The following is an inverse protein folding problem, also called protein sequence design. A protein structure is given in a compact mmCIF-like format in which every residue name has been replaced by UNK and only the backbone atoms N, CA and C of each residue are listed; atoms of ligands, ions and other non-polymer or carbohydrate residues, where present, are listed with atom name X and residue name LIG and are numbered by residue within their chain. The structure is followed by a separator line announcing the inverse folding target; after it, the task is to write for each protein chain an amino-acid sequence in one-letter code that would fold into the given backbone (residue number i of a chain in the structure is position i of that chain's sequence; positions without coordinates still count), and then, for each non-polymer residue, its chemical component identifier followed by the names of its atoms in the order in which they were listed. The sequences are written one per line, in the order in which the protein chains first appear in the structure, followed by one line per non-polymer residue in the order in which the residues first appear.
data_IF_710072481997
#
_entry.id   IF_710072481997
#
_cell.length_a   1.000
_cell.length_b   1.000
_cell.length_c   1.000
_cell.angle_alpha   90.00
_cell.angle_beta   90.00
_cell.angle_gamma   90.00
#
_symmetry.space_group_name_H-M   'P 1'
#
loop_
_entity.id
_entity.type
_entity.pdbx_description
1 polymer ?
#
# COMPACT_ATOMS: atom_id res chain seq x y z
N UNK A 1 -7.23 4.29 19.97
CA UNK A 1 -6.08 4.77 19.72
C UNK A 1 -5.73 4.71 18.36
N UNK A 2 -5.44 5.28 17.36
CA UNK A 2 -5.68 5.65 15.65
C UNK A 2 -4.01 4.42 15.50
N UNK A 3 -2.73 4.57 16.00
CA UNK A 3 -1.49 3.92 15.94
C UNK A 3 -2.19 2.03 16.69
N UNK A 4 -2.30 1.04 15.86
CA UNK A 4 -2.52 0.39 15.90
C UNK A 4 -1.90 -0.58 16.87
N UNK A 5 -2.12 -1.47 17.97
CA UNK A 5 -1.16 -2.95 18.12
C UNK A 5 -1.38 -3.74 16.96
N UNK A 6 0.37 -4.90 17.93
CA UNK A 6 0.16 -5.99 17.04
C UNK A 6 -1.65 -6.98 16.61
N UNK A 7 -2.11 -6.94 18.29
CA UNK A 7 -3.74 -7.74 18.28
C UNK A 7 -4.61 -7.05 17.24
N UNK A 8 -4.89 -6.22 17.44
CA UNK A 8 -5.46 -5.61 16.70
C UNK A 8 -5.64 -5.80 15.29
N UNK A 9 -4.02 -5.16 14.74
CA UNK A 9 -3.69 -6.01 13.30
C UNK A 9 -4.48 -7.17 13.11
N UNK A 10 -3.92 -8.21 13.70
CA UNK A 10 -4.17 -9.67 13.21
C UNK A 10 -6.05 -9.84 13.40
N UNK A 11 -6.64 -9.14 14.80
CA UNK A 11 -7.63 -8.96 14.49
C UNK A 11 -8.39 -8.49 13.50
N UNK A 12 -8.33 -7.60 12.84
CA UNK A 12 -8.45 -6.48 11.41
C UNK A 12 -8.05 -7.50 10.19
N UNK A 13 -7.11 -8.89 9.95
CA UNK A 13 -7.24 -9.54 8.79
C UNK A 13 -8.02 -10.74 8.78
N UNK A 14 -8.48 -10.52 10.06
CA UNK A 14 -9.60 -11.68 10.44
C UNK A 14 -10.94 -11.58 9.45
N UNK A 15 -11.42 -10.17 10.32
CA UNK A 15 -12.48 -9.56 10.13
C UNK A 15 -12.62 -9.06 8.55
N UNK A 16 -11.42 -9.10 8.00
CA UNK A 16 -11.28 -8.54 6.38
C UNK A 16 -10.85 -9.50 5.56
N UNK A 17 -11.19 -10.71 5.20
CA UNK A 17 -10.61 -11.74 4.71
C UNK A 17 -10.36 -11.67 3.10
N UNK A 18 -9.00 -11.59 2.40
CA UNK A 18 -8.60 -11.72 1.54
C UNK A 18 -9.13 -12.58 0.58
N UNK A 19 -8.86 -12.91 -0.67
CA UNK A 19 -8.66 -14.40 -1.67
C UNK A 19 -7.44 -14.28 -1.73
N UNK A 20 -6.94 -15.07 -0.90
CA UNK A 20 -5.33 -15.48 -1.14
C UNK A 20 -5.13 -17.18 -1.69
N UNK A 21 -4.80 -17.26 -2.06
CA UNK A 21 -4.00 -18.87 -2.96
C UNK A 21 -2.57 -18.98 -2.33
N UNK A 22 -2.51 -20.19 -1.48
CA UNK A 22 -1.36 -20.62 -1.16
C UNK A 22 -1.24 -22.37 -1.52
N UNK A 23 -0.25 -22.80 -2.39
CA UNK A 23 0.28 -24.06 -2.75
C UNK A 23 -1.19 -24.78 -2.98
N UNK A 24 -1.81 -24.16 -4.33
CA UNK A 24 -2.86 -24.56 -4.82
C UNK A 24 -4.05 -24.31 -4.57
N UNK A 25 -4.44 -23.73 -3.31
CA UNK A 25 -5.35 -23.83 -2.25
C UNK A 25 -5.92 -22.43 -1.76
N UNK A 26 -6.80 -22.09 -1.88
CA UNK A 26 -7.47 -21.01 -1.36
C UNK A 26 -7.42 -20.87 0.31
N UNK A 27 -6.45 -20.02 0.84
CA UNK A 27 -6.40 -19.82 2.42
C UNK A 27 -7.91 -19.36 3.31
N UNK A 28 -8.03 -19.79 4.43
CA UNK A 28 -9.23 -19.88 5.00
C UNK A 28 -8.90 -18.81 5.91
N UNK A 29 -8.03 -18.71 6.63
CA UNK A 29 -6.98 -17.89 7.86
C UNK A 29 -5.70 -17.86 7.62
N UNK A 30 -5.65 -16.45 7.07
CA UNK A 30 -3.88 -16.05 6.98
C UNK A 30 -3.29 -15.95 8.18
N UNK A 31 -3.53 -15.71 8.98
CA UNK A 31 -3.21 -15.52 10.48
C UNK A 31 -2.51 -16.83 11.15
N UNK A 32 -3.24 -17.90 10.53
CA UNK A 32 -2.93 -19.38 10.80
C UNK A 32 -2.21 -20.40 9.66
N UNK A 33 -2.34 -20.04 8.44
CA UNK A 33 -1.85 -20.65 7.38
C UNK A 33 -0.17 -20.74 7.57
N UNK A 34 0.10 -22.29 7.06
CA UNK A 34 1.57 -22.73 7.46
C UNK A 34 2.08 -21.93 6.39
N UNK A 35 3.80 -21.31 6.67
CA UNK A 35 4.48 -20.47 5.53
C UNK A 35 3.94 -18.80 5.58
N UNK A 36 2.55 -18.65 6.20
CA UNK A 36 2.20 -17.21 6.36
C UNK A 36 2.38 -16.35 7.22
N UNK A 37 1.64 -17.21 8.65
CA UNK A 37 1.69 -16.87 10.00
C UNK A 37 2.62 -16.30 10.81
N UNK A 38 3.79 -16.98 10.14
CA UNK A 38 4.88 -16.25 10.70
C UNK A 38 5.21 -14.75 10.63
N UNK A 39 5.44 -14.53 8.90
CA UNK A 39 5.17 -13.04 8.58
C UNK A 39 4.21 -12.58 9.29
N UNK A 40 3.16 -13.01 9.13
CA UNK A 40 1.80 -11.80 10.50
C UNK A 40 2.05 -11.98 11.47
N UNK A 41 2.89 -12.70 12.37
CA UNK A 41 3.29 -12.29 13.76
C UNK A 41 4.43 -11.18 13.36
N UNK A 42 5.25 -11.51 12.69
CA UNK A 42 6.47 -10.52 12.15
C UNK A 42 5.63 -8.89 11.93
N UNK A 43 4.96 -8.76 11.52
CA UNK A 43 3.84 -7.82 11.46
C UNK A 43 3.25 -7.35 12.18
N UNK A 44 2.67 -8.29 13.05
CA UNK A 44 2.13 -7.87 14.48
C UNK A 44 3.28 -6.88 15.14
N UNK A 45 4.69 -8.29 15.82
CA UNK A 45 5.48 -7.43 16.61
C UNK A 45 5.54 -6.32 16.26
N UNK A 46 5.99 -5.83 14.76
CA UNK A 46 6.11 -4.23 14.27
C UNK A 46 5.34 -3.50 14.76
N UNK A 47 4.43 -3.64 14.28
CA UNK A 47 3.41 -2.67 15.12
C UNK A 47 3.10 -2.88 16.82
N UNK A 48 3.69 -4.08 17.61
CA UNK A 48 3.80 -3.26 19.31
C UNK A 48 5.13 -2.85 19.31
N UNK A 49 6.38 -2.54 18.38
CA UNK A 49 7.36 -1.92 18.91
C UNK A 49 7.15 -0.50 18.63
N UNK A 50 5.74 -0.08 17.62
CA UNK A 50 5.58 1.37 18.09
C UNK A 50 4.98 2.05 19.49
N UNK A 51 4.39 1.15 19.89
CA UNK A 51 4.08 1.56 21.41
C UNK A 51 5.07 1.44 22.42
N UNK A 52 6.32 0.41 21.95
CA UNK A 52 7.52 0.55 23.25
C UNK A 52 8.12 1.51 23.36
N UNK A 53 8.29 2.16 21.78
CA UNK A 53 8.89 2.80 21.54
C UNK A 53 8.16 4.65 20.76
N UNK A 54 7.42 4.66 22.00
CA UNK A 54 6.25 5.70 21.32
C UNK A 54 6.82 7.17 21.00
N UNK A 55 7.75 7.10 21.74
CA UNK A 55 8.51 8.64 21.78
C UNK A 55 9.03 8.70 20.08
N UNK A 56 9.75 7.84 19.61
CA UNK A 56 10.40 7.75 18.40
C UNK A 56 9.70 7.53 17.21
N UNK A 57 8.89 6.34 17.44
CA UNK A 57 7.78 5.91 16.76
C UNK A 57 6.38 6.54 16.44
N UNK A 58 6.07 7.43 16.97
CA UNK A 58 4.82 7.76 16.87
C UNK A 58 4.46 10.10 16.89
N UNK A 59 3.98 10.11 16.37
CA UNK A 59 3.22 11.44 17.05
C UNK A 59 1.71 11.75 16.96
N UNK A 60 1.66 13.33 17.29
CA UNK A 60 0.59 13.60 17.76
C UNK A 60 -0.78 13.86 16.16
N UNK A 61 -1.49 13.35 16.05
CA UNK A 61 -2.42 13.69 14.75
C UNK A 61 -2.52 14.67 15.09
N UNK A 62 -2.41 15.18 13.85
CA UNK A 62 -2.86 16.95 13.29
C UNK A 62 -4.65 16.97 13.60
N UNK A 63 -5.40 16.22 13.45
CA UNK A 63 -6.67 16.21 13.41
C UNK A 63 -6.82 15.43 14.78
N UNK A 64 -6.87 15.14 15.76
CA UNK A 64 -6.84 14.11 16.78
C UNK A 64 -6.43 14.83 18.10
N UNK A 65 -5.23 14.54 17.51
CA UNK A 65 -3.86 14.46 18.54
C UNK A 65 -3.82 13.19 19.25
N UNK A 66 -4.01 12.25 18.94
CA UNK A 66 -4.14 11.00 18.90
C UNK A 66 -2.41 10.36 18.49
N UNK A 67 -2.04 9.67 19.17
CA UNK A 67 -0.69 8.72 18.63
C UNK A 67 -1.17 8.15 17.41
N UNK A 68 -0.14 8.72 16.25
CA UNK A 68 -0.21 7.65 14.90
C UNK A 68 1.27 8.00 14.55
N UNK A 69 1.24 7.09 13.30
CA UNK A 69 2.80 6.01 13.25
C UNK A 69 3.66 7.49 12.83
N UNK A 70 4.81 7.68 13.20
CA UNK A 70 6.04 8.73 12.39
C UNK A 70 6.40 8.77 11.23
N UNK A 71 5.67 7.44 10.73
CA UNK A 71 6.19 7.33 9.04
C UNK A 71 5.07 7.75 8.25
N UNK A 72 3.69 8.54 8.58
CA UNK A 72 2.72 9.02 8.42
C UNK A 72 3.61 10.88 8.40
N UNK A 73 4.32 11.13 9.28
CA UNK A 73 4.25 12.33 9.31
C UNK A 73 4.84 13.01 8.05
N UNK A 74 4.45 14.32 7.35
CA UNK A 74 4.91 15.02 6.56
C UNK A 74 5.44 16.53 7.03
N UNK A 75 6.96 16.06 6.62
CA UNK A 75 7.87 16.27 7.26
C UNK A 75 7.63 18.21 6.88
N UNK A 76 7.77 19.29 7.40
CA UNK A 76 7.80 20.80 7.42
C UNK A 76 9.03 21.41 7.73
N UNK A 77 9.80 20.95 8.15
CA UNK A 77 11.03 21.61 8.93
C UNK A 77 12.60 20.26 8.90
N UNK A 78 13.39 20.41 9.01
CA UNK A 78 14.70 20.03 8.66
C UNK A 78 14.64 18.64 10.16
N UNK A 79 14.41 19.23 11.41
CA UNK A 79 13.78 18.34 12.47
C UNK A 79 12.79 17.64 12.32
N UNK A 80 11.54 17.69 11.75
CA UNK A 80 10.78 16.68 10.90
C UNK A 80 11.74 15.79 10.28
N UNK A 81 12.55 16.11 9.23
CA UNK A 81 13.11 15.06 8.72
C UNK A 81 13.83 14.26 9.14
N UNK A 82 15.06 15.20 10.18
CA UNK A 82 15.32 13.90 11.17
C UNK A 82 14.46 13.06 11.84
N UNK A 83 13.90 13.51 12.57
CA UNK A 83 12.77 12.31 13.38
C UNK A 83 12.13 11.12 12.13
N UNK A 84 11.69 11.51 11.29
CA UNK A 84 11.45 10.31 9.91
C UNK A 84 12.50 10.08 10.12
N UNK A 85 13.54 10.39 9.74
CA UNK A 85 14.73 9.65 9.51
C UNK A 85 15.40 8.33 10.81
N UNK A 86 15.12 9.06 11.73
CA UNK A 86 15.24 8.28 13.03
C UNK A 86 14.23 6.82 13.46
N UNK A 87 13.05 7.13 13.04
CA UNK A 87 12.19 6.46 13.06
C UNK A 87 12.19 5.25 12.13
N UNK A 88 12.67 5.28 10.89
CA UNK A 88 13.05 4.77 9.53
C UNK A 88 13.70 3.87 9.92
N UNK A 89 14.76 4.40 10.65
CA UNK A 89 16.43 3.61 10.74
C UNK A 89 15.81 2.87 12.13
N UNK A 90 15.19 2.95 12.91
CA UNK A 90 14.78 1.92 14.38
C UNK A 90 13.56 1.08 13.44
N UNK A 91 12.88 1.33 12.27
CA UNK A 91 12.15 0.40 12.25
C UNK A 91 13.03 -0.54 11.20
N UNK A 92 13.90 -0.04 10.40
CA UNK A 92 15.02 -1.07 9.72
C UNK A 92 15.84 -2.02 10.36
N UNK A 93 15.84 -1.37 11.53
CA UNK A 93 16.48 -2.17 12.53
C UNK A 93 15.89 -3.21 13.64
N UNK A 94 15.09 -3.14 13.28
CA UNK A 94 13.63 -4.24 14.05
C UNK A 94 13.87 -5.17 13.15
N UNK A 95 13.97 -5.07 11.76
CA UNK A 95 14.02 -6.31 10.49
C UNK A 95 15.51 -6.60 10.42
N UNK A 96 16.26 -5.93 11.21
CA UNK A 96 17.59 -5.89 10.31
C UNK A 96 18.25 -5.51 9.18
N UNK A 97 17.18 -5.26 8.80
CA UNK A 97 17.42 -4.05 7.37
C UNK A 97 16.51 -5.12 6.40
N UNK A 98 16.02 -6.06 6.91
CA UNK A 98 15.50 -7.72 5.79
C UNK A 98 13.42 -7.49 5.41
N UNK A 99 13.06 -6.79 6.27
CA UNK A 99 11.84 -6.30 6.02
C UNK A 99 11.68 -5.24 4.93
N UNK A 100 11.97 -4.80 3.90
CA UNK A 100 12.05 -3.41 2.80
C UNK A 100 11.00 -3.36 2.47
N UNK A 101 9.78 -3.82 2.89
CA UNK A 101 8.35 -3.73 2.82
C UNK A 101 7.81 -3.75 3.39
N UNK A 102 8.17 -3.44 4.98
CA UNK A 102 7.31 -3.26 6.07
C UNK A 102 6.49 -1.88 5.83
N UNK A 103 5.66 -1.86 6.36
CA UNK A 103 4.43 -0.56 6.45
C UNK A 103 5.02 0.97 6.25
N UNK A 104 5.77 0.90 6.77
CA UNK A 104 6.89 2.19 6.69
C UNK A 104 7.05 2.88 5.74
N UNK A 105 7.40 1.87 4.64
CA UNK A 105 7.39 2.06 3.25
C UNK A 105 6.63 2.79 2.60
N UNK A 106 5.24 2.25 2.32
CA UNK A 106 4.31 3.15 1.92
C UNK A 106 3.69 3.89 2.40
N UNK A 107 3.58 4.24 3.69
CA UNK A 107 3.20 5.63 4.86
C UNK A 107 4.29 6.51 4.16
N UNK A 108 5.14 6.11 3.81
CA UNK A 108 6.32 7.32 3.27
C UNK A 108 5.89 7.63 1.98
N UNK A 109 5.43 6.59 1.06
CA UNK A 109 5.15 7.25 -0.44
C UNK A 109 3.74 8.18 -0.28
N UNK A 110 2.89 7.61 0.98
CA UNK A 110 1.71 8.19 0.53
C UNK A 110 1.54 9.56 1.16
N UNK A 111 2.24 9.56 2.48
CA UNK A 111 2.49 11.30 2.82
C UNK A 111 3.14 12.00 1.65
N UNK A 112 3.98 11.61 0.81
CA UNK A 112 4.83 12.49 -0.30
C UNK A 112 3.45 12.65 -1.46
N UNK A 113 2.45 11.59 -1.75
CA UNK A 113 1.33 12.01 -2.68
C UNK A 113 0.61 12.94 -2.19
N UNK A 114 0.31 12.68 -0.33
CA UNK A 114 -0.80 13.81 0.14
C UNK A 114 0.19 15.32 0.43
N UNK A 115 1.83 15.53 0.19
CA UNK A 115 2.28 16.73 0.38
C UNK A 115 2.05 17.39 -0.81
N UNK A 116 2.17 16.61 -1.93
CA UNK A 116 2.11 17.22 -3.61
C UNK A 116 0.76 17.06 -4.21
N UNK A 117 -0.49 17.28 -3.23
CA UNK A 117 -1.80 17.01 -3.70
C UNK A 117 -2.14 18.51 -4.61
N UNK A 118 -1.58 19.19 -4.62
CA UNK A 118 -2.29 20.31 -5.23
C UNK A 118 -1.64 19.82 -6.92
N UNK A 119 -0.56 18.91 -6.94
CA UNK A 119 0.19 19.03 -8.44
C UNK A 119 -0.64 18.28 -9.08
N UNK A 120 -0.77 17.33 -7.94
CA UNK A 120 -1.70 15.95 -8.40
C UNK A 120 -3.35 16.43 -9.02
N UNK A 121 -3.73 17.88 -8.53
CA UNK A 121 -5.32 18.03 -8.43
C UNK A 121 -4.64 19.07 -10.16
N UNK A 122 -3.80 19.66 -10.47
CA UNK A 122 -3.44 20.11 -11.51
C UNK A 122 -3.36 19.29 -12.89
N UNK A 123 -2.59 18.06 -12.54
CA UNK A 123 -2.67 17.10 -13.67
C UNK A 123 -4.32 16.07 -13.52
N UNK A 124 -4.91 16.24 -12.48
CA UNK A 124 -5.98 15.40 -12.63
C UNK A 124 -7.17 16.32 -11.04
N UNK A 125 -7.75 17.12 -11.84
CA UNK A 125 -9.11 17.47 -10.75
C UNK A 125 -9.75 16.37 -9.92
N UNK A 126 -9.48 16.72 -8.59
CA UNK A 126 -9.54 15.73 -7.57
C UNK A 126 -8.80 14.66 -7.04
N UNK A 127 -7.74 14.70 -7.73
CA UNK A 127 -6.34 13.49 -7.63
C UNK A 127 -5.95 13.71 -6.48
N UNK A 128 -5.64 15.21 -5.84
CA UNK A 128 -4.96 15.63 -4.49
C UNK A 128 -5.87 15.57 -3.25
N UNK A 129 -7.47 15.47 -3.81
CA UNK A 129 -7.92 15.43 -2.73
C UNK A 129 -8.13 14.25 -2.15
N UNK A 130 -8.13 13.00 -2.97
CA UNK A 130 -8.10 11.93 -3.00
C UNK A 130 -6.95 11.45 -2.56
N UNK A 131 -5.49 11.79 -2.98
CA UNK A 131 -4.64 11.95 -2.14
C UNK A 131 -4.58 11.76 -0.70
N UNK A 132 -4.60 13.07 -0.61
CA UNK A 132 -5.04 13.57 0.98
C UNK A 132 -5.89 12.85 1.92
N UNK A 133 -7.35 12.46 1.07
CA UNK A 133 -7.94 11.57 2.27
C UNK A 133 -7.84 10.38 2.17
N UNK A 134 -6.76 9.74 1.52
CA UNK A 134 -6.26 8.36 1.64
C UNK A 134 -5.27 8.10 2.72
N UNK A 135 -4.40 9.55 2.58
CA UNK A 135 -3.36 9.21 3.48
C UNK A 135 -4.04 9.61 4.85
N UNK A 136 -4.61 10.01 5.36
CA UNK A 136 -5.74 10.38 6.25
C UNK A 136 -6.28 9.46 6.83
N UNK A 137 -7.08 8.51 5.98
CA UNK A 137 -7.68 7.20 6.11
C UNK A 137 -6.31 6.26 6.73
N UNK A 138 -5.21 6.21 6.22
CA UNK A 138 -4.31 4.88 6.43
C UNK A 138 -3.47 5.88 7.85
N UNK A 139 -3.31 6.50 7.92
CA UNK A 139 -2.87 7.70 9.54
C UNK A 139 -3.41 7.14 10.42
N UNK A 140 -4.71 7.57 10.39
CA UNK A 140 -6.10 7.31 11.11
C UNK A 140 -6.31 5.70 11.43
N UNK A 141 -6.03 4.97 10.56
CA UNK A 141 -6.32 3.44 10.78
C UNK A 141 -5.16 2.21 10.92
N UNK A 142 -3.96 3.70 10.76
CA UNK A 142 -2.84 2.87 10.91
C UNK A 142 -2.67 1.74 9.78
N UNK A 143 -3.21 1.69 8.68
CA UNK A 143 -2.81 0.86 7.29
C UNK A 143 -1.70 0.25 7.28
N UNK A 144 -1.61 -1.09 6.71
CA UNK A 144 -0.66 -1.52 5.97
C UNK A 144 -0.86 -1.81 4.84
N UNK A 145 -0.04 -1.43 4.09
CA UNK A 145 -0.40 -1.66 2.16
C UNK A 145 0.38 -2.43 1.73
N UNK A 146 0.43 -3.10 0.83
CA UNK A 146 1.20 -3.56 -0.39
C UNK A 146 1.08 -2.74 -1.62
N UNK A 147 2.37 -2.80 -2.42
CA UNK A 147 2.18 -2.49 -3.72
C UNK A 147 2.49 -2.59 -5.04
N UNK A 148 1.90 -2.75 -6.05
CA UNK A 148 2.13 -3.68 -7.66
C UNK A 148 2.88 -2.60 -8.20
N UNK A 149 3.71 -3.29 -9.46
CA UNK A 149 3.80 -2.38 -10.32
C UNK A 149 4.25 -2.78 -11.55
N UNK A 150 4.61 -4.17 -11.68
CA UNK A 150 4.56 -5.03 -12.56
C UNK A 150 3.95 -5.76 -13.74
N UNK A 151 3.89 -5.36 -14.55
CA UNK A 151 3.02 -6.28 -15.90
C UNK A 151 3.62 -7.30 -15.85
N UNK A 152 2.61 -8.54 -15.92
CA UNK A 152 2.96 -9.65 -16.75
C UNK A 152 3.57 -9.43 -18.22
N UNK A 153 4.31 -10.30 -18.53
CA UNK A 153 4.79 -10.20 -19.58
C UNK A 153 5.11 -11.83 -20.31
N UNK A 154 4.80 -12.07 -21.19
CA UNK A 154 4.93 -13.61 -22.29
C UNK A 154 5.86 -13.00 -23.13
N UNK A 155 5.52 -11.80 -24.28
CA UNK A 155 6.58 -11.15 -25.02
C UNK A 155 7.16 -10.34 -24.65
N UNK A 156 8.31 -10.16 -23.98
CA UNK A 156 8.97 -9.09 -23.67
C UNK A 156 9.75 -7.97 -24.79
N UNK A 157 9.40 -8.18 -26.19
CA UNK A 157 9.94 -7.46 -26.80
C UNK A 157 8.58 -6.42 -27.69
N UNK A 158 7.71 -6.16 -26.73
CA UNK A 158 6.29 -5.70 -26.88
C UNK A 158 5.78 -5.38 -26.05
N UNK A 159 5.12 -3.92 -26.49
CA UNK A 159 4.04 -3.43 -25.25
C UNK A 159 3.02 -4.31 -24.85
N UNK A 160 2.41 -3.53 -23.58
CA UNK A 160 1.11 -3.70 -22.85
C UNK A 160 0.33 -4.36 -23.92
N UNK A 161 -0.15 -3.20 -24.70
CA UNK A 161 -0.95 -3.42 -26.00
C UNK A 161 -1.22 -4.15 -26.85
N UNK A 162 0.61 -4.75 -27.16
CA UNK A 162 0.83 -5.76 -28.06
C UNK A 162 0.83 -7.04 -27.76
N UNK A 163 0.71 -7.04 -26.41
CA UNK A 163 0.42 -8.56 -25.90
C UNK A 163 -0.82 -9.53 -27.12
N UNK A 164 -0.66 -10.75 -26.92
CA UNK A 164 -1.63 -11.62 -27.83
C UNK A 164 -3.00 -11.59 -26.51
N UNK A 165 -2.83 -11.50 -25.35
CA UNK A 165 -3.57 -11.56 -24.60
C UNK A 165 -3.90 -9.81 -23.69
N UNK A 166 -4.99 -9.18 -24.05
CA UNK A 166 -4.73 -7.89 -23.94
C UNK A 166 -5.12 -7.57 -22.33
N UNK A 167 -5.61 -8.90 -21.67
CA UNK A 167 -5.74 -9.14 -20.37
C UNK A 167 -4.57 -9.65 -19.57
N UNK A 168 -3.65 -10.10 -20.34
CA UNK A 168 -2.69 -10.39 -19.77
C UNK A 168 -2.03 -9.42 -18.41
N UNK A 169 -1.89 -8.10 -18.51
CA UNK A 169 -1.45 -7.10 -17.74
C UNK A 169 -2.88 -6.83 -17.41
N UNK A 170 -3.08 -5.95 -16.23
CA UNK A 170 -4.78 -5.32 -15.73
C UNK A 170 -4.50 -4.19 -16.93
N UNK A 171 -5.69 -3.99 -17.15
CA UNK A 171 -6.54 -2.77 -17.77
C UNK A 171 -7.56 -1.99 -17.47
N UNK A 172 -7.92 -0.87 -17.57
CA UNK A 172 -9.10 -0.52 -17.42
C UNK A 172 -10.25 -1.83 -18.59
N UNK A 173 -11.19 -2.39 -18.69
CA UNK A 173 -12.14 -3.33 -19.03
C UNK A 173 -13.39 -2.21 -19.49
N UNK A 174 -14.00 -1.12 -18.70
CA UNK A 174 -15.12 -0.51 -18.49
C UNK A 174 -14.67 0.92 -17.52
N UNK A 175 -15.52 1.81 -18.22
CA UNK A 175 -15.40 3.04 -17.23
C UNK A 175 -17.08 3.03 -17.21
N UNK A 176 -17.42 3.46 -15.86
CA UNK A 176 -18.91 3.75 -15.67
C UNK A 176 -19.16 5.01 -14.50
N UNK A 177 -19.94 5.39 -14.41
CA UNK A 177 -20.59 6.50 -13.94
C UNK A 177 -20.20 6.31 -11.88
N UNK A 178 -19.68 5.05 -11.64
CA UNK A 178 -19.34 4.37 -10.51
C UNK A 178 -17.75 4.43 -10.29
N UNK A 179 -17.19 4.36 -11.42
CA UNK A 179 -15.83 4.54 -11.75
C UNK A 179 -14.96 3.02 -12.37
N UNK A 180 -14.03 2.91 -12.02
CA UNK A 180 -13.36 1.90 -13.41
C UNK A 180 -13.27 0.60 -13.07
N UNK A 181 -13.43 -0.29 -14.04
CA UNK A 181 -13.71 -2.23 -13.76
C UNK A 181 -12.51 -2.20 -14.78
N UNK A 182 -11.57 -3.01 -13.70
CA UNK A 182 -9.42 -3.57 -14.10
C UNK A 182 -10.19 -4.58 -14.16
N UNK A 183 -9.28 -5.30 -15.01
CA UNK A 183 -9.32 -6.85 -15.52
C UNK A 183 -8.10 -6.98 -15.99
N UNK A 184 -7.26 -8.34 -15.53
CA UNK A 184 -5.77 -8.43 -15.73
C UNK A 184 -4.72 -8.79 -14.34
N UNK A 185 -3.92 -8.83 -14.79
CA UNK A 185 -2.83 -9.36 -13.64
C UNK A 185 -1.62 -7.93 -13.63
N UNK A 186 -1.15 -8.28 -12.09
CA UNK A 186 -0.26 -7.76 -11.46
C UNK A 186 1.06 -8.38 -11.17
N UNK A 187 2.22 -7.98 -11.29
CA UNK A 187 2.77 -9.20 -10.54
C UNK A 187 4.00 -8.36 -9.68
N UNK A 188 4.31 -9.28 -8.12
CA UNK A 188 5.20 -8.15 -7.49
C UNK A 188 4.41 -7.50 -6.31
N UNK A 189 3.58 -8.36 -5.67
CA UNK A 189 2.86 -7.58 -4.56
C UNK A 189 3.63 -8.26 -3.44
N UNK A 190 5.20 -7.70 -2.72
CA UNK A 190 5.42 -8.00 -1.53
C UNK A 190 4.34 -7.81 -0.45
N UNK A 191 4.50 -8.72 0.84
CA UNK A 191 3.58 -7.99 1.64
C UNK A 191 2.06 -8.48 1.66
N UNK A 192 1.49 -9.60 1.25
CA UNK A 192 0.21 -9.97 0.61
C UNK A 192 -0.52 -9.91 1.71
N UNK A 193 0.42 -9.77 2.64
CA UNK A 193 -0.59 -9.90 4.24
C UNK A 193 -0.91 -8.60 4.41
N UNK A 194 -1.21 -7.52 3.90
CA UNK A 194 -1.84 -6.52 4.34
C UNK A 194 -3.10 -5.93 3.67
N UNK A 195 -3.81 -4.29 4.28
CA UNK A 195 -4.74 -4.34 4.46
C UNK A 195 -5.42 -3.53 3.08
N UNK A 196 -4.50 -3.26 2.40
CA UNK A 196 -4.87 -2.54 1.11
C UNK A 196 -3.66 -2.79 -0.04
N UNK A 197 -4.11 -2.79 -1.27
CA UNK A 197 -2.95 -2.69 -1.91
C UNK A 197 -3.03 -1.52 -3.34
N UNK A 198 -1.64 -0.74 -3.36
CA UNK A 198 -1.57 0.45 -4.08
C UNK A 198 -0.88 -0.08 -5.56
N UNK A 199 -2.26 0.33 -6.03
CA UNK A 199 -1.90 -0.12 -7.74
C UNK A 199 -1.13 0.96 -8.61
N UNK A 200 -0.12 1.61 -8.93
CA UNK A 200 1.02 2.63 -9.14
C UNK A 200 1.64 2.15 -10.61
N UNK A 201 1.61 3.35 -11.54
CA UNK A 201 2.91 2.73 -12.10
C UNK A 201 4.06 2.73 -11.81
N UNK A 202 5.20 1.83 -12.08
CA UNK A 202 6.41 1.63 -12.36
C UNK A 202 7.53 2.87 -12.41
N UNK A 203 7.35 3.42 -12.77
CA UNK A 203 8.12 4.41 -13.78
C UNK A 203 7.04 5.58 -14.70
N UNK A 204 7.76 6.71 -15.26
CA UNK A 204 7.18 7.76 -15.71
C UNK A 204 6.63 7.09 -17.07
N UNK A 205 5.47 6.82 -17.57
CA UNK A 205 5.15 6.01 -18.75
C UNK A 205 5.01 6.47 -19.81
N UNK A 206 6.31 6.81 -20.73
CA UNK A 206 6.47 7.41 -21.85
C UNK A 206 5.42 6.40 -23.34
N UNK A 207 4.54 6.12 -22.86
CA UNK A 207 3.60 5.02 -23.56
C UNK A 207 3.16 6.18 -24.79
N UNK A 208 3.23 5.17 -25.44
CA UNK A 208 2.19 5.73 -26.85
C UNK A 208 0.38 5.42 -26.37
N UNK A 209 0.16 6.03 -27.18
CA UNK A 209 -1.99 6.25 -26.53
C UNK A 209 -2.61 5.11 -26.83
N UNK A 210 -2.26 4.06 -27.65
CA UNK A 210 -2.88 2.46 -27.50
C UNK A 210 -2.43 2.02 -26.38
N UNK A 211 -1.32 2.32 -25.22
CA UNK A 211 -1.26 1.68 -24.14
C UNK A 211 -2.33 2.80 -22.76
N UNK A 212 -3.03 3.56 -23.19
CA UNK A 212 -3.91 4.25 -22.41
C UNK A 212 -4.73 3.05 -21.66
N UNK A 213 -5.34 2.84 -21.95
CA UNK A 213 -6.20 1.77 -20.93
C UNK A 213 -5.63 0.96 -19.93
N UNK A 214 -3.45 1.10 -19.96
CA UNK A 214 -2.63 0.27 -19.04
C UNK A 214 -2.36 1.75 -18.01
N UNK A 215 -2.97 2.68 -18.16
CA UNK A 215 -2.48 3.56 -17.44
C UNK A 215 -3.57 4.68 -16.30
N UNK A 216 -3.47 3.65 -15.32
CA UNK A 216 -4.14 4.13 -14.10
C UNK A 216 -3.65 3.93 -13.06
N UNK A 217 -4.11 4.50 -11.82
CA UNK A 217 -3.22 4.32 -10.36
C UNK A 217 -4.95 4.44 -9.26
N UNK A 218 -4.70 3.77 -8.57
CA UNK A 218 -5.66 3.42 -7.54
C UNK A 218 -4.77 2.57 -6.07
N UNK A 219 -5.58 2.61 -4.51
CA UNK A 219 -5.73 1.60 -4.22
C UNK A 219 -6.69 1.46 -3.42
N UNK A 220 -7.12 -0.38 -3.19
CA UNK A 220 -8.53 -0.22 -2.85
C UNK A 220 -7.94 -1.51 -1.43
N UNK A 221 -8.83 -2.04 -1.15
CA UNK A 221 -8.92 -2.64 0.38
C UNK A 221 -8.47 -3.91 -0.52
N UNK A 222 -7.72 -5.28 0.02
CA UNK A 222 -7.66 -6.74 -0.60
C UNK A 222 -8.04 -7.73 -0.20
N UNK A 223 -9.51 -7.46 0.56
CA UNK A 223 -10.42 -8.12 0.28
C UNK A 223 -11.59 -7.22 -0.44
N UNK A 224 -11.38 -6.75 -1.66
CA UNK A 224 -12.44 -6.13 -2.75
C UNK A 224 -12.95 -7.40 -3.42
N UNK A 225 -14.00 -7.54 -3.79
CA UNK A 225 -14.66 -8.62 -4.55
C UNK A 225 -13.61 -8.58 -5.86
N UNK A 226 -13.11 -9.71 -6.39
CA UNK A 226 -12.36 -9.92 -7.19
C UNK A 226 -11.58 -9.89 -7.60
N UNK A 227 -10.43 -9.35 -6.73
CA UNK A 227 -8.87 -9.72 -5.98
C UNK A 227 -8.75 -11.26 -5.63
N UNK A 228 -7.03 -11.53 -6.55
CA UNK A 228 -6.86 -12.53 -5.47
C UNK A 228 -5.26 -12.66 -5.65
#
# INVERSE_FOLDING_TARGET
MPARTGDELIQALRDSPMELWHRGRKVEDITAEDGIAGGVRSLADRYDLQHEEAETLLFPSPETGDPVGMSFMIPETQEDLVRVGDAMHRLADFSFGMAGRDPSYLNRAMSAYAAAAGWLDSAHPGGGANARSFHRDMRERDLALTHTLINPQINRAVSAAKQADPFLAARVKEETDAGLVIKGARMLATLPISDSIMVFPSTLLKNPEEDAPYSFAFCLPNATEGLK
#
